data_IF_613020464330
#
_entry.id   IF_613020464330
#
_cell.length_a   1.000
_cell.length_b   1.000
_cell.length_c   1.000
_cell.angle_alpha   90.00
_cell.angle_beta   90.00
_cell.angle_gamma   90.00
#
_symmetry.space_group_name_H-M   'P 1'
#
loop_
_entity.id
_entity.type
_entity.pdbx_description
1 polymer ?
#
# COMPACT_ATOMS: atom_id res chain seq x y z
N UNK A 1 41.19 -18.36 18.77
CA UNK A 1 40.25 -18.07 18.42
C UNK A 1 38.71 -17.14 19.28
N UNK A 2 39.00 -16.77 19.78
CA UNK A 2 37.74 -15.36 20.63
C UNK A 2 38.35 -14.42 19.62
N UNK A 3 38.43 -13.65 19.03
CA UNK A 3 38.53 -12.42 18.18
C UNK A 3 37.32 -12.04 17.31
N UNK A 4 37.55 -13.42 16.39
CA UNK A 4 37.02 -13.54 15.04
C UNK A 4 34.97 -13.71 15.52
N UNK A 5 34.85 -13.93 16.77
CA UNK A 5 33.20 -14.01 16.90
C UNK A 5 33.11 -12.55 17.09
N UNK A 6 34.05 -12.14 17.89
CA UNK A 6 33.66 -10.24 18.18
C UNK A 6 33.49 -9.57 16.97
N UNK A 7 34.27 -9.99 15.72
CA UNK A 7 33.58 -9.51 14.84
C UNK A 7 33.09 -9.70 13.58
N UNK A 8 32.47 -11.14 13.82
CA UNK A 8 31.42 -11.59 13.56
C UNK A 8 30.00 -11.00 13.88
N UNK A 9 30.04 -10.93 15.68
CA UNK A 9 29.10 -10.62 15.93
C UNK A 9 28.78 -8.64 15.36
N UNK A 10 29.64 -7.92 14.80
CA UNK A 10 29.69 -6.81 14.64
C UNK A 10 29.11 -6.20 13.70
N UNK A 11 29.22 -7.56 12.34
CA UNK A 11 29.10 -7.28 11.00
C UNK A 11 27.17 -8.15 11.40
N UNK A 12 26.96 -9.14 11.87
CA UNK A 12 25.71 -9.56 12.03
C UNK A 12 24.69 -9.20 12.50
N UNK A 13 24.67 -7.92 13.88
CA UNK A 13 23.77 -7.53 14.39
C UNK A 13 23.12 -6.04 13.14
N UNK A 14 24.38 -5.63 12.15
CA UNK A 14 23.43 -4.44 11.43
C UNK A 14 22.77 -5.16 10.49
N UNK A 15 23.34 -6.04 9.93
CA UNK A 15 22.66 -7.27 9.07
C UNK A 15 21.30 -7.34 8.75
N UNK A 16 21.43 -8.15 10.34
CA UNK A 16 19.84 -8.67 10.85
C UNK A 16 18.78 -7.28 10.98
N UNK A 17 19.31 -6.26 11.62
CA UNK A 17 18.59 -4.69 12.34
C UNK A 17 18.25 -4.08 10.57
N UNK A 18 19.21 -4.28 9.71
CA UNK A 18 18.86 -3.91 8.43
C UNK A 18 18.11 -4.28 7.70
N UNK A 19 17.87 -5.66 7.84
CA UNK A 19 16.66 -6.77 7.33
C UNK A 19 15.37 -6.41 7.95
N UNK A 20 15.33 -6.74 9.52
CA UNK A 20 13.86 -6.37 9.72
C UNK A 20 13.56 -4.90 9.98
N UNK A 21 14.49 -3.36 9.51
CA UNK A 21 14.21 -2.34 8.81
C UNK A 21 13.63 -2.31 7.96
N UNK A 22 13.92 -3.01 6.62
CA UNK A 22 13.79 -3.31 5.50
C UNK A 22 11.57 -4.37 5.04
N UNK A 23 12.12 -5.08 6.15
CA UNK A 23 10.44 -5.80 5.83
C UNK A 23 9.76 -5.29 6.71
N UNK A 24 10.05 -4.07 7.28
CA UNK A 24 8.44 -2.76 7.55
C UNK A 24 7.91 -2.37 6.28
N UNK A 25 8.88 -2.34 5.23
CA UNK A 25 8.28 -1.62 4.48
C UNK A 25 7.94 -2.97 2.95
N UNK A 26 8.06 -3.62 3.10
CA UNK A 26 7.52 -4.73 2.22
C UNK A 26 5.91 -5.33 3.02
N UNK A 27 4.81 -5.54 1.85
CA UNK A 27 4.33 -6.07 2.21
C UNK A 27 3.83 -7.39 1.02
N UNK A 28 4.13 -8.62 1.59
CA UNK A 28 4.55 -9.84 0.80
C UNK A 28 3.65 -11.05 1.23
N UNK A 29 2.23 -11.53 0.20
CA UNK A 29 1.36 -12.57 0.28
C UNK A 29 1.74 -13.39 -1.15
N UNK A 30 2.48 -14.56 -0.82
CA UNK A 30 2.70 -15.52 -1.49
C UNK A 30 1.57 -16.40 -2.49
N UNK A 31 0.24 -16.63 -1.61
CA UNK A 31 -0.96 -17.09 -1.91
C UNK A 31 -1.64 -16.18 -2.85
N UNK A 32 -1.49 -14.85 -2.80
CA UNK A 32 -2.07 -13.76 -3.74
C UNK A 32 -1.42 -13.65 -4.99
N UNK A 33 0.41 -13.96 -4.96
CA UNK A 33 1.20 -13.19 -5.80
C UNK A 33 1.39 -12.00 -5.85
N UNK A 34 1.32 -11.42 -4.52
CA UNK A 34 1.39 -10.05 -4.34
C UNK A 34 2.67 -9.43 -3.18
N UNK A 35 3.19 -8.79 -4.02
CA UNK A 35 4.56 -8.01 -3.65
C UNK A 35 4.26 -6.17 -3.58
N UNK A 36 4.54 -6.06 -2.45
CA UNK A 36 3.96 -4.58 -2.82
C UNK A 36 5.30 -4.28 -1.92
N UNK A 37 5.72 -2.85 -1.91
CA UNK A 37 6.60 -1.96 -1.57
C UNK A 37 6.02 -0.58 -1.00
N UNK A 38 6.10 -0.60 0.49
CA UNK A 38 5.64 0.67 1.17
C UNK A 38 7.19 1.80 1.09
N UNK A 39 6.66 2.85 0.08
CA UNK A 39 8.11 3.49 0.48
C UNK A 39 8.00 4.57 1.81
N UNK A 40 9.41 4.09 2.00
CA UNK A 40 9.82 4.92 3.51
C UNK A 40 9.21 6.70 3.37
N UNK A 41 8.68 6.97 4.10
CA UNK A 41 8.12 8.33 4.80
C UNK A 41 8.04 8.73 6.41
N UNK A 42 8.65 10.08 6.26
CA UNK A 42 8.50 10.86 7.35
C UNK A 42 7.34 11.05 7.76
N UNK A 43 5.93 10.77 7.81
CA UNK A 43 4.74 10.95 7.54
C UNK A 43 4.13 10.17 8.53
N UNK A 44 3.15 10.04 9.25
CA UNK A 44 2.62 9.15 10.21
C UNK A 44 2.52 7.64 9.80
N UNK A 45 3.08 6.47 10.74
CA UNK A 45 3.74 5.18 10.58
C UNK A 45 3.10 4.58 9.09
N UNK A 46 4.06 3.84 8.72
CA UNK A 46 3.71 2.72 7.75
C UNK A 46 3.08 1.95 7.88
N UNK A 47 3.31 1.65 9.28
CA UNK A 47 2.57 0.43 10.02
C UNK A 47 0.41 0.88 9.70
N UNK A 48 0.44 1.94 9.44
CA UNK A 48 -1.36 2.23 9.17
C UNK A 48 -1.50 1.96 7.64
N UNK A 49 -0.57 1.79 6.67
CA UNK A 49 -0.89 1.07 5.64
C UNK A 49 -0.96 -0.17 5.39
N UNK A 50 0.27 -1.25 6.00
CA UNK A 50 0.41 -2.05 6.39
C UNK A 50 -1.13 -2.88 6.67
N UNK A 51 -1.46 -2.12 8.05
CA UNK A 51 -2.92 -2.78 8.27
C UNK A 51 -4.40 -2.30 7.22
N UNK A 52 -3.79 -1.10 6.71
CA UNK A 52 -5.21 -1.11 5.50
C UNK A 52 -5.09 -2.29 4.23
N UNK A 53 -3.82 -2.57 3.83
CA UNK A 53 -3.80 -3.48 2.79
C UNK A 53 -4.09 -4.94 3.44
N UNK A 54 -3.86 -5.05 4.77
CA UNK A 54 -4.57 -6.19 5.42
C UNK A 54 -5.93 -6.67 5.69
N UNK A 55 -6.46 -4.92 6.01
CA UNK A 55 -7.88 -5.14 6.36
C UNK A 55 -8.30 -5.39 4.69
N UNK A 56 -7.87 -4.92 3.40
CA UNK A 56 -8.60 -4.59 2.02
C UNK A 56 -8.67 -6.10 2.13
N UNK A 57 -7.13 -6.44 2.16
CA UNK A 57 -7.26 -8.37 1.54
C UNK A 57 -8.34 -9.27 2.73
N UNK A 58 -8.92 -9.04 3.40
CA UNK A 58 -9.73 -9.53 4.74
C UNK A 58 -11.33 -9.19 3.98
N UNK A 59 -11.40 -7.87 3.59
CA UNK A 59 -13.05 -7.43 3.63
C UNK A 59 -13.25 -7.92 2.28
N UNK A 60 -11.95 -7.98 0.95
CA UNK A 60 -12.71 -7.47 0.04
C UNK A 60 -11.71 -8.27 -1.30
N UNK A 61 -11.77 -10.01 -1.10
CA UNK A 61 -10.72 -10.54 -2.39
C UNK A 61 -10.22 -10.08 -3.69
N UNK A 62 -11.68 -9.51 -3.82
CA UNK A 62 -11.71 -9.05 -5.51
C UNK A 62 -10.89 -7.64 -5.83
N UNK A 63 -11.04 -6.46 -4.63
CA UNK A 63 -10.03 -5.54 -4.55
C UNK A 63 -8.64 -5.51 -4.06
N UNK A 64 -8.65 -6.47 -3.34
CA UNK A 64 -7.27 -7.38 -3.06
C UNK A 64 -6.78 -7.45 -4.05
N UNK A 65 -7.16 -8.75 -4.95
CA UNK A 65 -6.64 -8.81 -6.15
C UNK A 65 -5.90 -7.94 -7.35
N UNK A 66 -6.97 -6.90 -7.30
CA UNK A 66 -6.90 -5.57 -8.59
C UNK A 66 -5.37 -4.84 -7.55
N UNK A 67 -5.57 -4.77 -6.45
CA UNK A 67 -3.82 -3.82 -5.84
C UNK A 67 -2.95 -5.05 -5.90
N UNK A 68 -2.77 -6.04 -5.86
CA UNK A 68 -1.92 -6.94 -6.35
C UNK A 68 -1.06 -6.84 -7.32
N UNK A 69 -2.45 -6.66 -8.36
CA UNK A 69 -2.05 -7.28 -10.25
C UNK A 69 -1.33 -5.48 -10.55
N UNK A 70 -2.14 -4.52 -10.13
CA UNK A 70 -1.92 -3.20 -10.74
C UNK A 70 -0.83 -2.12 -9.57
N UNK A 71 -0.48 -2.39 -8.62
CA UNK A 71 0.42 -1.66 -7.61
C UNK A 71 1.32 -2.61 -7.22
N UNK A 72 2.69 -2.19 -7.08
CA UNK A 72 4.21 -2.63 -7.11
C UNK A 72 4.57 -1.84 -5.54
N UNK A 73 4.17 -0.28 -5.83
CA UNK A 73 4.94 0.93 -5.04
C UNK A 73 3.42 1.54 -4.16
N UNK A 74 3.53 1.29 -2.83
CA UNK A 74 2.61 2.81 -2.52
C UNK A 74 3.26 3.78 -1.59
N UNK A 75 3.68 4.87 -1.75
CA UNK A 75 3.85 6.26 -1.79
C UNK A 75 3.12 6.81 -0.48
N UNK A 76 3.22 7.15 0.52
CA UNK A 76 2.73 7.85 1.58
C UNK A 76 2.79 8.95 1.75
N UNK A 77 2.46 9.90 0.89
CA UNK A 77 2.75 11.50 0.50
C UNK A 77 1.55 12.11 0.44
N UNK A 78 1.53 13.07 1.57
CA UNK A 78 0.35 13.82 1.27
C UNK A 78 0.00 14.64 0.88
N UNK A 79 1.32 15.28 -0.09
CA UNK A 79 1.10 16.69 -1.04
C UNK A 79 0.32 16.33 -2.27
N UNK A 80 0.17 14.64 -2.54
CA UNK A 80 -0.77 14.16 -4.03
C UNK A 80 -1.84 14.17 -2.66
N UNK A 81 -3.13 14.42 -2.79
CA UNK A 81 -4.40 14.38 -2.78
C UNK A 81 -4.99 14.99 -1.01
N UNK A 82 -3.74 15.54 -0.11
CA UNK A 82 -3.73 15.88 1.02
C UNK A 82 -3.65 14.54 2.11
N UNK A 83 -3.94 15.09 3.47
CA UNK A 83 -3.74 13.81 4.63
C UNK A 83 -4.66 12.46 3.90
N UNK A 84 -5.78 13.07 3.44
CA UNK A 84 -7.25 11.90 3.16
C UNK A 84 -7.60 11.68 1.62
N UNK A 85 -6.80 12.22 1.13
CA UNK A 85 -6.82 11.73 -0.69
C UNK A 85 -5.23 10.73 -0.61
N UNK A 86 -5.26 10.95 -2.28
CA UNK A 86 -4.39 10.28 -3.32
C UNK A 86 -4.21 10.70 -4.14
N UNK A 87 -3.31 10.04 -5.54
CA UNK A 87 -3.06 10.14 -6.16
C UNK A 87 -2.23 9.25 -7.18
N UNK A 88 -2.81 9.12 -8.08
CA UNK A 88 -1.54 8.31 -9.35
C UNK A 88 -1.00 9.14 -10.76
N UNK A 89 0.27 8.63 -10.67
CA UNK A 89 1.14 9.32 -11.57
C UNK A 89 1.38 8.43 -12.83
N UNK A 90 0.55 8.55 -14.00
CA UNK A 90 1.07 7.66 -15.64
C UNK A 90 2.52 7.31 -15.70
N UNK A 91 3.37 8.29 -15.19
CA UNK A 91 4.63 8.16 -15.33
C UNK A 91 5.30 6.86 -14.19
N UNK A 92 4.68 6.79 -13.26
CA UNK A 92 5.05 5.64 -12.08
C UNK A 92 3.52 4.71 -12.40
N UNK A 93 3.37 3.98 -13.84
CA UNK A 93 2.42 3.45 -13.50
C UNK A 93 1.88 2.02 -12.43
N UNK A 94 2.80 1.90 -11.49
CA UNK A 94 2.59 0.55 -10.43
C UNK A 94 2.71 1.30 -8.99
N UNK A 95 2.55 2.59 -9.13
CA UNK A 95 3.12 3.44 -8.02
C UNK A 95 1.63 4.35 -7.64
N UNK A 96 1.49 4.14 -6.38
CA UNK A 96 0.24 4.48 -6.10
C UNK A 96 0.39 5.67 -4.76
N UNK A 97 0.12 7.11 -4.92
CA UNK A 97 0.73 7.92 -3.54
C UNK A 97 -0.75 8.66 -2.94
N UNK A 98 -0.39 8.31 -1.42
CA UNK A 98 -1.74 8.04 -0.43
C UNK A 98 -2.00 8.97 0.84
N UNK A 99 -2.36 9.97 1.52
CA UNK A 99 -2.41 10.34 2.51
C UNK A 99 -3.59 9.28 3.26
N UNK A 100 -3.12 8.51 4.23
CA UNK A 100 -4.42 7.63 5.14
C UNK A 100 -3.93 8.12 6.61
N UNK A 101 -3.97 9.07 6.75
CA UNK A 101 -4.28 10.04 8.29
C UNK A 101 -5.35 9.60 9.15
N UNK A 102 -7.04 8.91 8.32
CA UNK A 102 -7.50 9.27 8.70
C UNK A 102 -8.54 8.51 10.02
N UNK A 103 -7.26 7.87 10.50
CA UNK A 103 -8.00 6.90 12.22
C UNK A 103 -8.94 6.56 11.69
N UNK A 104 -9.11 5.88 10.41
CA UNK A 104 -10.61 5.08 9.77
C UNK A 104 -9.94 4.45 8.75
N UNK A 105 -10.08 2.58 8.95
CA UNK A 105 -8.94 1.94 8.19
C UNK A 105 -10.17 1.87 6.70
N UNK A 106 -11.55 1.58 7.43
CA UNK A 106 -12.00 1.30 6.40
C UNK A 106 -12.17 2.43 5.25
N UNK A 107 -12.28 3.70 5.56
CA UNK A 107 -12.07 4.70 4.67
C UNK A 107 -10.75 4.51 3.46
N UNK A 108 -9.44 4.58 4.45
CA UNK A 108 -8.46 4.32 4.15
C UNK A 108 -8.06 2.96 3.19
N UNK A 109 -8.84 1.99 3.03
CA UNK A 109 -8.97 1.19 2.42
C UNK A 109 -9.75 1.86 0.95
N UNK A 110 -10.81 2.14 1.04
CA UNK A 110 -11.71 3.19 -0.08
C UNK A 110 -10.82 3.91 -0.51
N UNK A 111 -10.09 4.50 0.11
CA UNK A 111 -8.40 5.24 -0.81
C UNK A 111 -7.61 4.46 -2.18
N UNK A 112 -7.74 3.24 -0.87
CA UNK A 112 -6.62 2.43 -2.20
C UNK A 112 -7.41 1.62 -3.36
N UNK A 113 -8.89 1.39 -3.14
CA UNK A 113 -9.12 1.20 -4.23
C UNK A 113 -9.45 2.23 -5.55
N UNK A 114 -9.74 3.63 -4.78
CA UNK A 114 -9.65 4.32 -5.51
C UNK A 114 -8.43 4.73 -6.22
N UNK A 115 -7.37 4.85 -5.64
CA UNK A 115 -6.70 4.66 -6.49
C UNK A 115 -5.74 3.78 -7.52
N UNK A 116 -6.32 2.44 -6.66
CA UNK A 116 -5.81 1.41 -7.54
C UNK A 116 -6.71 1.32 -9.19
N UNK A 117 -8.07 2.07 -9.10
CA UNK A 117 -8.85 2.50 -10.32
C UNK A 117 -8.10 3.27 -10.91
N UNK A 118 -7.52 4.09 -10.75
CA UNK A 118 -6.73 5.26 -11.60
C UNK A 118 -5.26 4.27 -12.07
N UNK A 119 -4.56 3.34 -11.34
CA UNK A 119 -3.50 2.63 -11.57
C UNK A 119 -4.28 1.71 -12.96
N UNK A 120 -5.15 1.43 -12.79
CA UNK A 120 -6.06 0.37 -13.92
C UNK A 120 -6.39 1.35 -15.45
N UNK A 121 -6.49 2.65 -15.14
CA UNK A 121 -7.09 3.48 -15.91
C UNK A 121 -5.69 3.80 -16.97
N UNK A 122 -4.82 3.88 -15.79
CA UNK A 122 -3.45 4.88 -16.87
C UNK A 122 -2.73 3.72 -17.45
N UNK A 123 -2.75 2.14 -16.99
CA UNK A 123 -2.16 0.82 -17.17
C UNK A 123 -2.99 0.35 -18.32
N UNK A 124 -4.42 0.89 -18.60
CA UNK A 124 -4.91 0.24 -19.76
C UNK A 124 -5.11 1.49 -20.74
N UNK A 125 -4.62 2.52 -20.38
CA UNK A 125 -4.41 4.09 -21.68
C UNK A 125 -5.44 4.65 -21.45
N UNK A 126 -6.51 4.44 -20.61
CA UNK A 126 -7.75 5.20 -20.44
C UNK A 126 -7.60 6.61 -19.91
N UNK A 127 -8.26 7.45 -20.44
CA UNK A 127 -8.69 8.30 -19.74
C UNK A 127 -8.52 8.31 -18.38
N UNK A 128 -7.99 9.48 -17.48
CA UNK A 128 -7.72 9.41 -16.28
C UNK A 128 -8.85 10.01 -15.48
N UNK A 129 -10.06 9.28 -15.20
CA UNK A 129 -11.17 9.94 -14.61
C UNK A 129 -11.87 9.73 -12.77
N UNK A 130 -11.53 11.05 -12.11
CA UNK A 130 -12.25 10.97 -10.86
C UNK A 130 -13.69 10.09 -10.71
N UNK A 131 -14.99 10.27 -11.48
CA UNK A 131 -16.11 9.90 -11.31
C UNK A 131 -15.75 8.26 -10.77
N UNK A 132 -15.64 7.73 -12.02
CA UNK A 132 -15.80 6.22 -12.03
C UNK A 132 -14.60 5.70 -10.78
N UNK A 133 -13.81 6.40 -10.54
CA UNK A 133 -12.70 5.78 -9.26
C UNK A 133 -13.02 5.68 -7.74
N UNK A 134 -14.01 7.23 -7.54
CA UNK A 134 -14.83 7.76 -6.76
C UNK A 134 -15.93 6.87 -6.66
N UNK A 135 -16.70 6.46 -7.91
CA UNK A 135 -17.85 5.09 -6.87
C UNK A 135 -17.64 4.52 -6.98
N UNK A 136 -16.06 3.62 -7.28
CA UNK A 136 -15.34 1.98 -7.36
C UNK A 136 -15.29 2.06 -5.37
N UNK A 137 -14.35 3.04 -5.13
CA UNK A 137 -14.49 3.29 -3.33
C UNK A 137 -15.16 3.22 -2.74
N UNK A 138 -16.63 4.00 -3.12
CA UNK A 138 -17.74 4.02 -2.47
C UNK A 138 -18.70 2.86 -2.59
N UNK A 139 -18.53 1.89 -3.43
CA UNK A 139 -19.80 0.87 -3.71
C UNK A 139 -18.12 -0.51 -2.85
N UNK A 140 -17.14 -0.11 -2.71
CA UNK A 140 -16.46 -1.04 -1.82
C UNK A 140 -16.74 -0.68 -0.62
N UNK A 141 -16.97 0.83 -0.27
CA UNK A 141 -17.47 0.80 1.37
C UNK A 141 -19.13 0.52 1.61
N UNK A 142 -19.47 0.51 0.54
CA UNK A 142 -21.36 -0.11 0.79
C UNK A 142 -20.98 -1.56 0.92
N UNK A 143 -20.09 -2.08 0.65
CA UNK A 143 -20.05 -3.81 0.29
C UNK A 143 -19.63 -4.31 1.86
N UNK A 144 -18.22 -3.23 2.14
CA UNK A 144 -18.68 -3.54 3.37
C UNK A 144 -19.18 -3.72 4.64
N UNK A 145 -19.93 -2.56 4.99
CA UNK A 145 -20.98 -2.51 5.95
C UNK A 145 -22.41 -2.81 5.84
N UNK A 146 -23.17 -3.62 4.83
CA UNK A 146 -24.24 -4.48 4.52
C UNK A 146 -23.42 -6.30 4.96
N UNK A 147 -22.53 -6.45 4.76
CA UNK A 147 -22.13 -7.47 5.19
C UNK A 147 -22.63 -7.98 6.88
N UNK A 148 -23.84 -9.26 6.53
CA UNK A 148 -24.12 -9.75 7.57
C UNK A 148 -23.36 -10.21 8.77
#
# INVERSE_FOLDING_TARGET
MKKIGKYLGILVIPLLFGAFFYSQFLHIDISNSCAIFLMPTFQPSNLSTKETVSFLQKSSATEYAKLCKHVSVINKNAACGGLDGGCYQPSQPKTIFIGNDQNNIALAAALLVHETCHAIQGQSNETLSEGPCYKAGAEYLQSILIKP
#
